data_IF_327712953017
#
_entry.id   IF_327712953017
#
_cell.length_a   1.000
_cell.length_b   1.000
_cell.length_c   1.000
_cell.angle_alpha   90.00
_cell.angle_beta   90.00
_cell.angle_gamma   90.00
#
_symmetry.space_group_name_H-M   'P 1'
#
loop_
_entity.id
_entity.type
_entity.pdbx_description
1 polymer ?
#
# COMPACT_ATOMS: atom_id res chain seq x y z
N UNK A 1 -25.34 16.56 -8.40
CA UNK A 1 -24.73 16.46 -6.82
C UNK A 1 -23.95 15.86 -6.64
N UNK A 2 -24.76 14.61 -7.09
CA UNK A 2 -24.13 13.00 -6.79
C UNK A 2 -23.70 12.65 -7.72
N UNK A 3 -23.34 13.02 -9.22
CA UNK A 3 -22.79 12.64 -10.38
C UNK A 3 -21.42 13.55 -10.36
N UNK A 4 -21.37 14.99 -9.53
CA UNK A 4 -19.70 15.26 -9.52
C UNK A 4 -18.67 14.76 -8.43
N UNK A 5 -19.68 14.65 -7.19
CA UNK A 5 -19.01 13.36 -6.19
C UNK A 5 -18.35 12.04 -6.52
N UNK A 6 -19.42 11.71 -7.32
CA UNK A 6 -19.12 9.91 -7.94
C UNK A 6 -17.66 10.19 -9.35
N UNK A 7 -17.94 11.07 -9.66
CA UNK A 7 -16.77 12.13 -10.70
C UNK A 7 -15.37 12.01 -9.78
N UNK A 8 -15.41 13.02 -8.36
CA UNK A 8 -14.51 13.07 -7.66
C UNK A 8 -13.61 11.95 -7.33
N UNK A 9 -14.49 11.13 -6.51
CA UNK A 9 -14.41 9.89 -6.08
C UNK A 9 -13.61 8.96 -6.80
N UNK A 10 -13.94 8.71 -8.20
CA UNK A 10 -13.66 7.85 -9.06
C UNK A 10 -12.23 8.55 -9.74
N UNK A 11 -12.10 9.43 -9.87
CA UNK A 11 -11.07 10.03 -10.43
C UNK A 11 -9.71 10.28 -8.82
N UNK A 12 -10.13 10.41 -7.90
CA UNK A 12 -9.58 9.98 -6.53
C UNK A 12 -9.21 8.83 -6.54
N UNK A 13 -9.98 7.62 -6.37
CA UNK A 13 -9.49 6.11 -6.30
C UNK A 13 -8.80 5.67 -7.58
N UNK A 14 -9.00 6.54 -8.61
CA UNK A 14 -7.84 5.67 -10.04
C UNK A 14 -6.11 5.92 -9.73
N UNK A 15 -5.98 6.82 -8.66
CA UNK A 15 -4.53 7.53 -8.81
C UNK A 15 -3.53 6.92 -8.07
N UNK A 16 -2.81 6.12 -9.01
CA UNK A 16 -1.31 5.64 -8.36
C UNK A 16 -0.73 5.66 -7.98
N UNK A 17 -0.51 6.84 -7.55
CA UNK A 17 0.33 7.89 -6.52
C UNK A 17 -0.22 8.85 -5.35
N UNK A 18 0.03 9.00 -4.08
CA UNK A 18 -0.45 9.50 -3.33
C UNK A 18 0.77 11.01 -3.21
N UNK A 19 0.44 12.02 -3.16
CA UNK A 19 1.43 13.08 -2.90
C UNK A 19 0.44 14.17 -2.07
N UNK A 20 0.75 14.71 -1.13
CA UNK A 20 0.36 15.72 -0.23
C UNK A 20 1.76 17.37 -0.55
N UNK A 21 1.28 18.09 -0.22
CA UNK A 21 1.59 19.08 -0.27
C UNK A 21 2.63 19.31 1.22
N UNK A 22 3.70 19.75 1.11
CA UNK A 22 4.23 20.23 2.65
C UNK A 22 3.63 20.60 3.52
N UNK A 23 2.89 20.36 4.63
CA UNK A 23 2.03 21.50 5.81
C UNK A 23 3.23 21.82 6.72
N UNK A 24 3.70 22.98 6.92
CA UNK A 24 4.65 23.19 7.89
C UNK A 24 4.23 23.04 9.56
N UNK A 25 2.56 22.89 9.44
CA UNK A 25 2.38 22.80 10.61
C UNK A 25 2.55 21.29 11.38
N UNK A 26 2.75 20.21 10.39
CA UNK A 26 2.79 18.86 10.99
C UNK A 26 4.43 18.41 10.68
N UNK A 27 5.33 18.63 11.86
CA UNK A 27 6.70 17.98 11.41
C UNK A 27 6.98 17.10 11.06
N UNK A 28 5.76 15.86 11.27
CA UNK A 28 5.84 14.86 10.51
C UNK A 28 4.83 14.65 10.13
N UNK A 29 5.18 13.94 8.83
CA UNK A 29 4.45 13.78 7.55
C UNK A 29 4.64 12.93 6.53
N UNK A 30 3.65 12.14 6.01
CA UNK A 30 3.67 10.67 4.33
C UNK A 30 3.59 12.30 3.64
N UNK A 31 4.41 12.19 3.07
CA UNK A 31 4.63 13.47 1.46
C UNK A 31 4.15 12.61 0.29
N UNK A 32 4.80 11.33 0.22
CA UNK A 32 4.50 10.30 -0.70
C UNK A 32 4.59 8.96 -0.74
N UNK A 33 3.65 8.31 -1.54
CA UNK A 33 3.31 6.85 -1.55
C UNK A 33 3.16 6.79 -3.28
N UNK A 34 3.97 5.65 -3.78
CA UNK A 34 3.79 5.25 -5.18
C UNK A 34 4.39 3.75 -5.22
N UNK A 35 3.35 2.76 -6.15
CA UNK A 35 3.99 1.88 -6.52
C UNK A 35 4.30 1.66 -7.67
N UNK A 36 5.92 1.24 -7.82
CA UNK A 36 6.51 0.49 -8.66
C UNK A 36 6.81 -0.93 -9.30
N UNK A 37 7.48 -1.26 -10.69
CA UNK A 37 7.43 -2.06 -10.87
C UNK A 37 8.83 -2.50 -10.48
N UNK A 38 9.36 -4.06 -11.17
CA UNK A 38 10.73 -4.35 -10.90
C UNK A 38 12.06 -3.74 -11.24
N UNK A 39 11.66 -2.04 -12.28
CA UNK A 39 12.41 -1.50 -13.00
C UNK A 39 12.42 -0.39 -12.44
N UNK A 40 11.77 -0.12 -11.00
CA UNK A 40 11.44 1.11 -10.43
C UNK A 40 10.79 2.31 -11.26
N UNK A 41 9.93 1.80 -12.47
CA UNK A 41 9.04 2.87 -12.94
C UNK A 41 7.92 3.08 -12.10
N UNK A 42 6.80 4.20 -12.35
CA UNK A 42 5.72 4.00 -11.82
C UNK A 42 4.71 3.34 -12.67
N UNK A 43 3.97 1.73 -11.75
CA UNK A 43 3.23 0.89 -12.44
C UNK A 43 1.89 0.61 -11.56
N UNK A 44 0.74 1.02 -12.13
CA UNK A 44 -0.39 0.21 -11.27
C UNK A 44 -1.18 -1.32 -11.25
N UNK A 45 -0.40 -2.05 -12.73
CA UNK A 45 -0.99 -3.09 -12.59
C UNK A 45 0.44 -4.37 -13.03
N UNK A 46 0.17 -5.07 -12.24
CA UNK A 46 1.22 -6.22 -11.49
C UNK A 46 0.32 -7.69 -12.13
N UNK A 47 1.51 -8.37 -12.26
CA UNK A 47 0.77 -9.64 -12.32
C UNK A 47 1.55 -10.58 -11.35
N UNK A 48 0.78 -11.58 -10.77
CA UNK A 48 0.50 -12.15 -9.73
C UNK A 48 1.83 -13.13 -9.45
N UNK A 49 2.90 -13.08 -10.18
CA UNK A 49 3.86 -13.43 -10.04
C UNK A 49 5.15 -12.29 -10.06
N UNK A 50 4.90 -10.98 -10.14
CA UNK A 50 5.83 -9.80 -10.28
C UNK A 50 5.99 -9.50 -8.62
N UNK A 51 7.14 -8.95 -8.15
CA UNK A 51 7.34 -7.71 -7.13
C UNK A 51 6.63 -6.55 -7.27
N UNK A 52 6.21 -6.44 -6.26
CA UNK A 52 5.43 -4.83 -5.91
C UNK A 52 6.12 -4.15 -5.18
N UNK A 53 6.50 -3.21 -5.63
CA UNK A 53 7.73 -1.94 -5.03
C UNK A 53 6.50 -0.76 -4.64
N UNK A 54 6.49 -0.43 -3.18
CA UNK A 54 5.75 0.37 -2.70
C UNK A 54 7.16 1.81 -1.97
N UNK A 55 7.18 2.55 -2.80
CA UNK A 55 8.09 3.68 -2.23
C UNK A 55 7.20 4.25 -1.63
N UNK A 56 8.22 5.37 -0.37
CA UNK A 56 7.12 6.29 0.68
C UNK A 56 8.17 7.09 0.71
N UNK A 57 7.93 8.17 0.69
CA UNK A 57 9.14 9.80 0.84
C UNK A 57 8.03 10.35 2.43
N UNK A 58 8.93 10.49 3.53
CA UNK A 58 8.35 10.78 4.49
C UNK A 58 8.98 12.59 4.96
N UNK A 59 8.53 13.11 5.75
CA UNK A 59 9.47 14.41 6.40
C UNK A 59 9.17 14.22 7.64
N UNK A 60 10.22 14.25 8.32
CA UNK A 60 10.74 13.92 9.68
C UNK A 60 11.31 14.96 11.05
N UNK A 61 10.60 15.38 11.57
CA UNK A 61 11.18 15.85 12.38
C UNK A 61 12.19 15.72 13.18
N UNK A 62 13.44 17.03 13.30
CA UNK A 62 14.72 16.74 13.95
C UNK A 62 14.84 16.63 15.23
N UNK A 63 13.61 17.33 16.21
CA UNK A 63 13.12 16.81 17.38
C UNK A 63 12.88 15.58 17.56
N UNK A 64 12.30 14.89 17.33
CA UNK A 64 11.98 13.18 17.47
C UNK A 64 13.18 12.43 17.14
N UNK A 65 13.38 11.84 18.45
CA UNK A 65 14.72 10.29 18.37
C UNK A 65 13.88 9.52 16.99
N UNK A 66 14.18 9.53 15.79
CA UNK A 66 14.09 8.77 14.77
C UNK A 66 13.56 6.94 15.30
N UNK A 67 14.59 6.53 16.73
CA UNK A 67 14.34 4.97 16.65
C UNK A 67 13.39 5.04 17.61
N UNK A 68 12.43 5.76 18.16
CA UNK A 68 11.05 5.72 18.62
C UNK A 68 9.89 5.85 17.68
N UNK A 69 10.54 5.59 16.92
CA UNK A 69 9.13 5.97 15.70
C UNK A 69 9.26 4.75 14.93
N UNK A 70 7.66 4.07 14.54
CA UNK A 70 7.16 3.38 13.54
C UNK A 70 6.65 3.60 12.45
N UNK A 71 6.69 3.05 11.62
CA UNK A 71 5.99 3.02 10.34
C UNK A 71 5.12 1.48 9.74
N UNK A 72 4.00 2.09 9.93
CA UNK A 72 3.34 1.03 9.71
C UNK A 72 2.42 1.21 8.34
N UNK A 73 2.27 -0.07 6.96
CA UNK A 73 1.27 -0.14 6.21
C UNK A 73 0.31 -1.42 6.24
N UNK A 74 -0.79 -1.32 5.55
CA UNK A 74 -1.82 -1.51 5.53
C UNK A 74 -2.21 -2.39 4.14
N UNK A 75 -2.27 -3.30 4.06
CA UNK A 75 -2.82 -3.14 2.25
C UNK A 75 -4.08 -3.65 2.50
N UNK A 76 -5.20 -3.15 1.65
CA UNK A 76 -6.79 -2.94 1.41
C UNK A 76 -7.16 -3.73 0.46
N UNK A 77 -8.31 -4.39 0.26
CA UNK A 77 -8.90 -5.07 -0.94
C UNK A 77 -9.81 -3.78 -1.37
N UNK A 78 -10.62 -4.30 -2.12
CA UNK A 78 -11.10 -3.73 -3.23
C UNK A 78 -12.88 -3.21 -2.12
N UNK A 79 -12.37 -3.78 -1.20
CA UNK A 79 -14.00 -3.62 -0.46
C UNK A 79 -13.32 -2.96 1.04
N UNK A 80 -12.22 -2.48 0.93
CA UNK A 80 -11.65 -1.58 2.21
C UNK A 80 -11.20 -2.45 3.37
N UNK A 81 -11.30 -3.91 3.29
CA UNK A 81 -10.49 -4.78 4.13
C UNK A 81 -9.21 -4.74 4.25
N UNK A 82 -8.92 -5.09 5.70
CA UNK A 82 -6.90 -5.08 5.67
C UNK A 82 -6.89 -7.04 5.44
N UNK A 83 -5.44 -6.51 4.30
CA UNK A 83 -5.26 -7.99 3.92
C UNK A 83 -4.32 -8.06 4.62
N UNK A 84 -3.62 -7.85 4.39
CA UNK A 84 -1.96 -7.97 5.64
C UNK A 84 -1.60 -6.47 6.00
N UNK A 85 -0.93 -6.47 7.28
CA UNK A 85 -0.37 -5.26 7.61
C UNK A 85 1.21 -5.35 8.30
N UNK A 86 2.19 -4.69 7.25
CA UNK A 86 4.09 -4.92 8.08
C UNK A 86 3.90 -3.45 8.85
N UNK A 87 5.40 -3.84 9.27
CA UNK A 87 5.94 -2.58 10.40
C UNK A 87 7.66 -2.29 9.81
N UNK A 88 7.67 -1.53 10.37
CA UNK A 88 9.25 -0.72 9.99
C UNK A 88 9.34 0.25 11.26
N UNK A 89 10.51 -0.34 11.88
CA UNK A 89 11.13 0.46 13.52
C UNK A 89 12.26 1.19 12.98
N UNK A 90 12.51 1.30 11.58
CA UNK A 90 13.87 1.79 11.41
C UNK A 90 13.20 3.17 10.04
N UNK A 91 12.86 3.70 10.60
CA UNK A 91 12.04 4.83 9.99
C UNK A 91 13.15 6.10 9.66
N UNK A 92 12.83 5.89 8.40
CA UNK A 92 14.29 7.18 7.57
C UNK A 92 13.13 8.33 6.88
N UNK A 93 13.51 9.15 5.72
CA UNK A 93 12.90 10.08 5.03
C UNK A 93 12.37 9.14 3.55
N UNK A 94 12.80 8.40 3.53
CA UNK A 94 12.86 7.23 2.01
C UNK A 94 12.91 5.68 2.53
N UNK A 95 11.69 5.23 2.72
CA UNK A 95 11.50 3.96 2.70
C UNK A 95 10.73 2.98 1.53
N UNK A 96 11.11 2.01 1.18
CA UNK A 96 10.62 0.85 0.45
C UNK A 96 10.02 -0.36 1.02
N UNK A 97 9.29 -0.78 0.19
CA UNK A 97 8.30 -2.06 0.80
C UNK A 97 8.30 -3.02 -0.57
N UNK A 98 9.03 -4.05 -0.32
CA UNK A 98 8.63 -4.60 -1.07
C UNK A 98 7.84 -5.92 -0.93
N UNK A 99 6.31 -6.26 -1.85
CA UNK A 99 5.32 -7.31 -1.66
C UNK A 99 6.12 -8.38 -2.51
N UNK A 100 6.60 -9.60 -1.96
CA UNK A 100 6.97 -10.81 -2.35
C UNK A 100 6.15 -11.11 -3.70
N UNK A 101 6.38 -11.84 -4.70
CA UNK A 101 6.06 -12.24 -5.87
C UNK A 101 4.77 -13.71 -5.08
N UNK A 102 3.61 -13.76 -6.22
CA UNK A 102 2.96 -14.97 -5.42
C UNK A 102 2.16 -14.64 -3.76
N UNK A 103 1.98 -13.46 -3.56
CA UNK A 103 1.61 -12.18 -1.89
C UNK A 103 -0.01 -12.37 -2.24
N UNK A 104 -0.33 -11.30 -3.22
CA UNK A 104 -1.62 -11.01 -3.31
C UNK A 104 -2.40 -12.00 -4.81
N UNK A 105 -3.42 -12.45 -4.47
CA UNK A 105 -4.43 -12.83 -5.68
C UNK A 105 -5.11 -11.62 -6.15
N UNK A 106 -5.04 -11.86 -7.79
CA UNK A 106 -5.80 -10.76 -8.71
C UNK A 106 -6.91 -9.83 -7.77
N UNK A 107 -7.13 -8.73 -7.98
CA UNK A 107 -7.56 -8.06 -7.60
C UNK A 107 -7.54 -6.64 -7.49
N UNK A 108 -8.16 -5.21 -6.94
CA UNK A 108 -7.51 -4.15 -6.72
C UNK A 108 -7.38 -3.69 -5.45
N UNK A 109 -6.22 -3.39 -5.20
CA UNK A 109 -5.74 -3.36 -3.75
C UNK A 109 -5.45 -1.87 -3.26
N UNK A 110 -5.41 -0.40 -2.21
CA UNK A 110 -5.08 0.37 -2.32
C UNK A 110 -4.06 0.11 -0.67
N UNK A 111 -3.62 1.65 -0.11
CA UNK A 111 -2.84 1.44 0.86
C UNK A 111 -3.34 2.19 1.67
N UNK A 112 -2.82 1.72 2.87
CA UNK A 112 -3.45 2.58 4.02
C UNK A 112 -1.90 2.73 5.32
N UNK A 113 -1.56 3.86 5.62
CA UNK A 113 -0.39 4.03 5.89
C UNK A 113 -0.11 4.91 7.01
N UNK A 114 0.40 4.81 8.20
CA UNK A 114 0.27 5.83 9.33
C UNK A 114 2.32 5.95 9.87
N UNK A 115 2.65 6.74 10.37
CA UNK A 115 3.62 7.09 11.11
C UNK A 115 2.78 7.43 12.65
N UNK A 116 3.76 6.62 13.41
CA UNK A 116 3.37 6.21 15.03
C UNK A 116 4.38 6.90 15.99
N UNK A 117 4.26 7.02 17.47
CA UNK A 117 4.91 7.17 17.96
C UNK A 117 4.36 6.24 18.79
N UNK A 118 5.24 4.92 19.19
CA UNK A 118 5.07 3.91 20.15
C UNK A 118 4.42 4.75 21.45
N UNK A 119 3.23 4.31 22.15
CA UNK A 119 2.63 4.95 23.49
C UNK A 119 2.18 6.17 23.37
N UNK A 120 2.27 7.35 22.39
CA UNK A 120 2.70 8.52 22.41
C UNK A 120 1.37 9.14 21.70
N UNK A 121 1.44 8.76 20.18
CA UNK A 121 1.00 9.61 19.55
C UNK A 121 1.20 8.93 18.30
N UNK A 122 0.18 9.33 17.12
CA UNK A 122 0.26 8.82 15.69
C UNK A 122 -0.01 10.45 15.13
N UNK A 123 1.37 9.92 14.32
CA UNK A 123 2.01 11.40 14.15
C UNK A 123 1.18 11.93 12.88
N UNK A 124 0.76 10.88 11.89
CA UNK A 124 0.05 11.53 10.56
C UNK A 124 -0.29 10.25 9.77
N UNK A 125 -1.49 10.25 9.16
CA UNK A 125 -1.80 8.76 8.69
C UNK A 125 -2.59 9.17 7.10
N UNK A 126 -2.60 8.05 6.17
CA UNK A 126 -3.38 8.04 5.24
C UNK A 126 -3.70 6.95 4.97
N UNK A 127 -5.14 7.11 4.74
CA UNK A 127 -6.00 5.75 3.96
C UNK A 127 -6.38 5.81 2.33
N UNK A 128 -6.06 5.06 1.99
CA UNK A 128 -6.94 4.47 1.22
C UNK A 128 -6.85 5.16 -0.27
N UNK A 129 -5.03 4.95 -0.29
CA UNK A 129 -5.06 5.76 -1.50
C UNK A 129 -3.33 4.70 -2.46
N UNK A 130 -2.73 5.39 -3.56
CA UNK A 130 -2.23 4.80 -4.01
C UNK A 130 -2.61 2.79 -4.47
N UNK A 131 -4.20 3.08 -5.36
CA UNK A 131 -4.38 2.06 -6.37
C UNK A 131 -3.48 1.53 -7.46
N UNK A 132 -3.29 -0.14 -6.54
CA UNK A 132 -3.21 -0.93 -8.01
C UNK A 132 -3.68 -1.83 -8.16
N UNK A 133 -3.82 -2.44 -9.16
CA UNK A 133 -3.93 -3.99 -9.42
C UNK A 133 -3.36 -5.00 -9.61
N UNK A 134 -3.69 -6.01 -9.10
CA UNK A 134 -2.84 -7.44 -9.26
C UNK A 134 -3.86 -8.59 -10.32
N UNK A 135 -3.17 -8.72 -11.87
CA UNK A 135 -3.84 -9.58 -12.32
C UNK A 135 -3.12 -10.74 -12.68
N UNK A 136 -3.84 -12.12 -13.00
CA UNK A 136 -3.36 -13.16 -12.75
C UNK A 136 -4.22 -13.96 -14.10
N UNK A 137 -2.49 -14.21 -14.79
CA UNK A 137 -2.62 -14.71 -15.93
C UNK A 137 -2.19 -16.23 -16.41
N UNK A 138 -1.93 -17.04 -14.64
CA UNK A 138 -1.25 -18.42 -15.04
C UNK A 138 -1.03 -19.34 -14.12
N UNK A 139 -1.66 -18.25 -12.94
CA UNK A 139 -1.48 -19.24 -11.47
C UNK A 139 -2.53 -20.68 -11.53
N UNK A 140 -2.36 -21.51 -10.53
CA UNK A 140 -3.37 -22.49 -10.27
C UNK A 140 -4.57 -22.27 -10.17
N UNK A 141 -4.72 -21.29 -9.58
CA UNK A 141 -6.39 -20.10 -9.61
C UNK A 141 -6.69 -19.85 -10.99
N UNK A 142 -6.13 -19.55 -11.72
CA UNK A 142 -6.69 -18.87 -13.18
C UNK A 142 -7.53 -19.73 -13.86
N UNK A 143 -7.15 -20.65 -14.13
CA UNK A 143 -7.99 -22.01 -14.32
C UNK A 143 -9.82 -22.05 -13.76
N UNK A 144 -10.11 -21.80 -13.01
CA UNK A 144 -11.16 -21.62 -12.46
C UNK A 144 -12.17 -20.27 -12.38
N UNK A 145 -11.48 -19.50 -13.23
CA UNK A 145 -12.50 -18.12 -13.97
C UNK A 145 -12.58 -17.24 -12.81
N UNK A 146 -13.55 -16.70 -12.53
CA UNK A 146 -13.85 -15.15 -11.80
C UNK A 146 -13.90 -16.01 -9.87
N UNK A 147 -14.32 -17.09 -9.96
CA UNK A 147 -14.40 -17.57 -8.85
C UNK A 147 -13.53 -17.05 -7.66
N UNK A 148 -14.08 -16.74 -6.55
CA UNK A 148 -13.68 -15.45 -5.25
C UNK A 148 -12.64 -16.30 -4.81
N UNK A 149 -11.15 -16.53 -4.42
CA UNK A 149 -10.74 -17.37 -3.79
C UNK A 149 -9.40 -16.53 -2.57
N UNK A 150 -10.39 -15.49 -2.02
CA UNK A 150 -9.39 -14.68 -1.28
C UNK A 150 -8.76 -13.75 -1.97
N UNK A 151 -7.52 -12.86 -0.82
CA UNK A 151 -7.26 -12.12 -1.32
C UNK A 151 -5.33 -12.23 -1.49
N UNK A 152 -5.37 -13.32 -0.46
CA UNK A 152 -3.39 -13.55 -0.75
C UNK A 152 -3.68 -15.06 -1.44
N UNK A 153 -2.96 -15.42 -1.55
CA UNK A 153 -1.62 -16.90 -1.88
C UNK A 153 -1.67 -17.38 -0.45
N UNK A 154 -2.10 -18.43 -0.22
CA UNK A 154 -1.60 -19.36 1.51
C UNK A 154 -0.17 -20.03 1.39
N UNK A 155 0.57 -20.15 2.35
CA UNK A 155 1.68 -20.45 2.60
C UNK A 155 1.47 -22.09 3.29
N UNK A 156 1.16 -23.22 1.93
CA UNK A 156 0.46 -24.15 2.48
C UNK A 156 1.42 -25.58 1.99
N UNK A 157 1.25 -26.64 2.60
CA UNK A 157 1.79 -27.48 1.71
C UNK A 157 0.67 -28.90 1.96
N UNK A 158 0.53 -29.77 1.43
CA UNK A 158 -0.30 -31.25 1.72
C UNK A 158 0.44 -32.07 1.87
N UNK A 159 -0.06 -32.70 2.96
CA UNK A 159 0.74 -33.67 3.73
C UNK A 159 0.36 -35.13 3.07
N UNK A 160 1.16 -36.21 2.45
CA UNK A 160 0.71 -37.65 2.41
C UNK A 160 1.12 -38.25 2.87
#
# INVERSE_FOLDING_TARGET
ASDIINVYLSNHSKSISFKAKKNYNKPNQILEIKALNNKYESCSKFNYDESIYIDFKLKLSDSIIIQNLDFFVTILDSKKRRVFSCENSFVSNKLNLRIEPKTLVRGSYSIHAFINQPKIARLDEVEDVCFFNVIDNGSYLSKHGEYNYGSVFGNYKWIT
#
